data_IF_593173208295
#
_entry.id   IF_593173208295
#
_cell.length_a   1.000
_cell.length_b   1.000
_cell.length_c   1.000
_cell.angle_alpha   90.00
_cell.angle_beta   90.00
_cell.angle_gamma   90.00
#
_symmetry.space_group_name_H-M   'P 1'
#
loop_
_entity.id
_entity.type
_entity.pdbx_description
1 polymer ?
#
# COMPACT_ATOMS: atom_id res chain seq x y z
N UNK A 1 22.13 15.14 15.72
CA UNK A 1 21.26 13.67 15.34
C UNK A 1 21.25 13.91 13.80
N UNK A 2 22.42 12.99 12.87
CA UNK A 2 22.23 13.30 11.37
C UNK A 2 20.97 12.50 10.62
N UNK A 3 19.89 12.81 10.65
CA UNK A 3 18.50 12.30 9.89
C UNK A 3 19.36 11.58 8.37
N UNK A 4 19.92 10.26 8.84
CA UNK A 4 19.97 9.44 7.37
C UNK A 4 18.90 9.69 6.41
N UNK A 5 19.17 10.18 5.16
CA UNK A 5 18.58 10.05 4.26
C UNK A 5 17.80 8.74 3.89
N UNK A 6 16.47 8.52 3.22
CA UNK A 6 15.29 7.11 2.83
C UNK A 6 16.55 6.97 2.05
N UNK A 7 16.79 5.64 2.14
CA UNK A 7 17.58 4.71 0.84
C UNK A 7 17.05 4.18 0.03
N UNK A 8 17.26 4.06 -1.17
CA UNK A 8 16.47 3.37 -2.79
C UNK A 8 16.67 1.99 -2.34
N UNK A 9 15.56 1.16 -2.36
CA UNK A 9 15.97 -0.66 -2.43
C UNK A 9 15.99 -1.27 -1.25
N UNK A 10 15.75 -0.28 -0.43
CA UNK A 10 15.55 -1.12 1.29
C UNK A 10 14.47 -0.70 1.95
N UNK A 11 13.83 -1.79 2.76
CA UNK A 11 13.23 -1.35 3.97
C UNK A 11 13.80 -0.87 5.19
N UNK A 12 13.15 0.26 5.33
CA UNK A 12 13.19 1.21 6.38
C UNK A 12 12.55 1.64 7.72
N UNK A 13 13.32 2.03 8.89
CA UNK A 13 11.67 2.76 9.41
C UNK A 13 11.65 4.28 9.37
N UNK A 14 10.73 4.38 9.71
CA UNK A 14 10.33 6.20 9.08
C UNK A 14 8.76 7.03 9.37
N UNK A 15 9.05 7.66 9.24
CA UNK A 15 7.45 8.25 8.96
C UNK A 15 7.07 8.84 7.76
N UNK A 16 5.61 8.59 7.41
CA UNK A 16 4.95 8.77 5.95
C UNK A 16 5.61 10.17 5.56
N UNK A 17 5.40 11.17 6.17
CA UNK A 17 4.90 12.30 5.70
C UNK A 17 6.24 12.96 5.54
N UNK A 18 7.50 12.40 6.52
CA UNK A 18 9.27 12.72 6.41
C UNK A 18 9.50 12.04 5.44
N UNK A 19 9.10 11.11 4.95
CA UNK A 19 9.59 10.33 3.66
C UNK A 19 8.84 11.21 2.37
N UNK A 20 7.87 11.32 2.34
CA UNK A 20 7.31 12.19 1.44
C UNK A 20 8.05 13.49 1.08
N UNK A 21 7.80 14.41 2.36
CA UNK A 21 8.64 15.63 1.87
C UNK A 21 10.06 15.63 1.68
N UNK A 22 11.07 14.46 1.88
CA UNK A 22 12.20 14.53 1.58
C UNK A 22 12.09 14.44 -0.04
N UNK A 23 11.09 14.03 -0.85
CA UNK A 23 11.48 13.57 -2.30
C UNK A 23 11.11 14.92 -3.12
N UNK A 24 11.49 15.49 -3.96
CA UNK A 24 11.52 16.28 -5.07
C UNK A 24 9.78 15.99 -5.74
N UNK A 25 9.21 16.91 -5.71
CA UNK A 25 7.90 17.69 -6.81
C UNK A 25 8.19 16.39 -8.24
N UNK A 26 6.90 15.81 -8.60
CA UNK A 26 7.07 15.22 -9.82
C UNK A 26 8.16 13.84 -9.99
N UNK A 27 8.62 13.57 -9.46
CA UNK A 27 9.44 12.08 -9.26
C UNK A 27 8.80 10.63 -9.42
N UNK A 28 7.68 10.42 -9.51
CA UNK A 28 7.27 9.05 -9.24
C UNK A 28 6.14 9.05 -10.28
N UNK A 29 5.94 8.59 -11.20
CA UNK A 29 4.43 7.66 -11.66
C UNK A 29 3.71 7.03 -11.03
N UNK A 30 4.25 6.40 -9.75
CA UNK A 30 3.38 5.65 -9.23
C UNK A 30 3.60 5.70 -7.80
N UNK A 31 2.91 5.50 -6.80
CA UNK A 31 2.89 5.54 -5.21
C UNK A 31 1.39 4.88 -5.26
N UNK A 32 2.02 3.62 -4.04
CA UNK A 32 0.84 2.96 -3.06
C UNK A 32 0.93 3.56 -2.09
N UNK A 33 -0.57 3.37 -1.05
CA UNK A 33 -0.49 4.29 -0.05
C UNK A 33 -1.69 2.79 0.88
N UNK A 34 -1.36 2.17 1.75
CA UNK A 34 -2.33 1.65 2.48
C UNK A 34 -2.19 2.29 3.99
N UNK A 35 -2.91 3.24 4.00
CA UNK A 35 -3.12 3.93 5.45
C UNK A 35 -3.64 3.18 6.40
N UNK A 36 -3.19 3.23 7.93
CA UNK A 36 -3.82 2.80 9.28
C UNK A 36 -5.37 3.23 9.33
N UNK A 37 -6.05 2.63 8.56
CA UNK A 37 -7.31 3.24 9.06
C UNK A 37 -7.73 3.40 10.38
N UNK A 38 -8.64 4.20 10.71
CA UNK A 38 -9.27 3.93 11.88
C UNK A 38 -10.41 2.96 12.59
N UNK A 39 -10.40 2.21 12.91
CA UNK A 39 -11.68 1.73 14.21
C UNK A 39 -11.98 0.34 13.33
N UNK A 40 -11.56 -0.62 12.20
CA UNK A 40 -11.27 -2.15 12.23
C UNK A 40 -10.92 -2.67 13.27
N UNK A 41 -9.87 -2.46 14.23
CA UNK A 41 -9.50 -2.98 15.24
C UNK A 41 -10.00 -2.55 16.67
N UNK A 42 -9.94 -1.30 16.59
CA UNK A 42 -11.14 -1.08 17.51
C UNK A 42 -12.38 -1.04 18.17
N UNK A 43 -12.99 -1.51 16.85
CA UNK A 43 -14.77 -1.65 17.14
C UNK A 43 -14.55 -3.10 17.17
N UNK A 44 -13.59 -4.11 16.71
CA UNK A 44 -14.25 -5.37 16.98
C UNK A 44 -13.61 -6.42 18.31
N UNK A 45 -14.47 -6.29 19.05
CA UNK A 45 -14.41 -6.36 20.72
C UNK A 45 -15.34 -7.73 20.34
N UNK A 46 -15.02 -8.78 20.05
CA UNK A 46 -15.84 -9.53 19.46
C UNK A 46 -15.35 -10.75 20.80
N UNK A 47 -16.20 -11.95 21.46
CA UNK A 47 -15.51 -12.72 22.22
C UNK A 47 -14.09 -12.53 23.10
N UNK A 48 -13.74 -14.05 22.71
CA UNK A 48 -12.53 -14.26 23.40
C UNK A 48 -10.96 -13.46 22.08
N UNK A 49 -11.25 -12.45 21.27
CA UNK A 49 -10.51 -11.66 20.75
C UNK A 49 -9.89 -10.59 21.21
N UNK A 50 -10.12 -10.30 22.55
CA UNK A 50 -9.33 -9.03 23.25
C UNK A 50 -8.55 -9.51 23.72
N UNK A 51 -8.27 -11.18 23.81
CA UNK A 51 -6.73 -12.14 24.41
C UNK A 51 -6.04 -12.22 23.43
N UNK A 52 -6.58 -12.21 22.09
CA UNK A 52 -5.77 -12.59 20.88
C UNK A 52 -5.13 -11.55 20.55
N UNK A 53 -5.86 -10.54 20.64
CA UNK A 53 -5.41 -9.06 20.23
C UNK A 53 -4.40 -8.52 21.02
N UNK A 54 -4.11 -8.73 22.54
CA UNK A 54 -3.05 -8.54 23.14
C UNK A 54 -1.36 -8.73 22.42
N UNK A 55 -1.06 -9.45 21.54
CA UNK A 55 -0.07 -9.25 21.63
C UNK A 55 -0.04 -9.31 20.25
N UNK A 56 -0.89 -8.52 19.46
CA UNK A 56 -0.21 -7.93 18.14
C UNK A 56 0.09 -6.63 18.41
N UNK A 57 1.11 -6.19 17.91
CA UNK A 57 1.86 -4.42 17.61
C UNK A 57 0.31 -3.73 17.37
N UNK A 58 -0.11 -2.47 18.40
CA UNK A 58 -0.98 -1.91 17.78
C UNK A 58 0.03 -0.64 17.32
N UNK A 59 -0.54 -0.73 15.81
CA UNK A 59 -0.10 0.63 15.12
C UNK A 59 -1.38 1.36 15.81
N UNK A 60 -0.37 2.55 15.70
CA UNK A 60 -0.85 4.11 16.00
C UNK A 60 -1.96 4.12 14.41
N UNK A 61 -3.01 4.30 14.47
CA UNK A 61 -3.97 4.92 13.88
C UNK A 61 -3.57 6.38 12.96
N UNK A 62 -3.73 5.83 11.64
CA UNK A 62 -3.70 7.64 11.07
C UNK A 62 -4.63 8.32 11.15
N UNK A 63 -4.76 9.77 11.65
CA UNK A 63 -6.25 10.86 11.03
C UNK A 63 -6.17 10.83 10.15
N UNK A 64 -7.77 10.89 9.43
CA UNK A 64 -8.07 11.39 8.05
C UNK A 64 -7.15 12.57 7.94
N UNK A 65 -6.84 13.43 8.58
CA UNK A 65 -6.51 14.81 8.20
C UNK A 65 -4.91 14.76 7.67
N UNK A 66 -4.11 13.22 8.82
CA UNK A 66 -2.94 12.91 8.28
C UNK A 66 -3.04 11.95 6.83
N UNK A 67 -4.29 11.62 6.71
CA UNK A 67 -3.67 11.00 5.56
C UNK A 67 -4.25 11.70 4.48
N UNK A 68 -5.14 12.55 4.20
CA UNK A 68 -5.31 13.52 3.67
C UNK A 68 -4.19 14.29 3.06
N UNK A 69 -3.57 14.38 4.60
CA UNK A 69 -2.24 15.58 3.54
C UNK A 69 -1.02 14.45 3.68
N UNK A 70 -0.76 12.97 3.85
CA UNK A 70 -0.06 12.54 2.91
C UNK A 70 -0.71 11.93 1.29
N UNK A 71 -1.85 12.25 1.08
CA UNK A 71 -2.65 12.12 0.03
C UNK A 71 -2.13 13.55 -1.31
N UNK A 72 -1.95 14.67 -0.67
CA UNK A 72 -1.40 15.57 -1.37
C UNK A 72 -0.39 15.48 -1.13
N UNK A 73 0.68 14.91 -0.60
CA UNK A 73 1.67 15.24 -0.65
C UNK A 73 2.51 13.78 -1.64
N UNK A 74 1.54 12.97 -1.81
CA UNK A 74 1.52 12.14 -3.18
C UNK A 74 1.07 12.78 -4.30
N UNK A 75 0.24 13.65 -4.13
CA UNK A 75 -0.04 14.39 -5.52
C UNK A 75 1.02 15.11 -5.76
N UNK A 76 1.86 15.90 -5.28
CA UNK A 76 3.17 16.66 -5.29
C UNK A 76 4.58 15.85 -5.74
N UNK A 77 4.41 14.45 -5.32
CA UNK A 77 4.98 13.78 -5.55
C UNK A 77 5.35 12.85 -7.42
N UNK A 78 3.51 13.04 -7.75
CA UNK A 78 3.03 11.96 -8.82
C UNK A 78 4.15 13.29 -9.97
N UNK A 79 3.79 12.62 -11.25
CA UNK A 79 3.97 13.17 -12.49
C UNK A 79 3.22 13.53 -13.12
N UNK A 80 3.08 14.11 -14.20
CA UNK A 80 1.41 14.94 -14.92
C UNK A 80 1.17 13.46 -15.17
N UNK A 81 -0.57 12.96 -14.67
CA UNK A 81 -0.75 12.01 -15.24
C UNK A 81 -0.46 10.68 -14.44
N UNK A 82 0.31 10.76 -13.52
CA UNK A 82 0.27 9.49 -12.13
C UNK A 82 -0.63 9.30 -11.98
N UNK A 83 -0.43 8.06 -10.79
CA UNK A 83 -1.24 7.01 -9.96
C UNK A 83 -0.78 6.64 -8.59
N UNK A 84 -1.90 6.90 -7.79
CA UNK A 84 -1.92 6.62 -7.00
C UNK A 84 -2.47 5.67 -6.06
N UNK A 85 -2.90 4.40 -5.99
CA UNK A 85 -3.12 3.09 -5.66
C UNK A 85 -3.11 3.24 -3.95
N UNK A 86 -4.32 3.58 -4.03
CA UNK A 86 -4.75 4.08 -2.46
C UNK A 86 -5.86 2.81 -1.99
N UNK A 87 -5.29 1.86 -0.94
CA UNK A 87 -6.09 1.00 -0.38
C UNK A 87 -6.86 1.52 0.51
N UNK A 88 -8.23 1.02 0.34
CA UNK A 88 -9.53 1.49 1.46
C UNK A 88 -10.29 0.71 1.89
N UNK A 89 -10.98 0.60 3.05
CA UNK A 89 -11.99 -0.57 3.55
C UNK A 89 -13.21 -0.22 3.39
N UNK A 90 -13.69 -0.80 3.55
CA UNK A 90 -15.50 -0.94 3.36
C UNK A 90 -16.41 0.03 4.04
N UNK A 91 -15.82 0.83 4.96
CA UNK A 91 -16.20 2.17 5.82
C UNK A 91 -15.77 3.35 4.84
N UNK A 92 -14.46 3.45 4.72
CA UNK A 92 -13.94 4.39 4.17
C UNK A 92 -14.56 4.62 2.72
N UNK A 93 -14.68 3.88 1.84
CA UNK A 93 -15.08 3.80 0.43
C UNK A 93 -16.28 4.31 0.98
N UNK A 94 -17.59 3.38 1.93
CA UNK A 94 -18.75 3.90 2.01
C UNK A 94 -19.18 5.45 2.53
N UNK A 95 -17.91 5.87 2.66
CA UNK A 95 -17.99 7.45 3.55
C UNK A 95 -17.45 8.30 2.29
N UNK A 96 -17.06 7.80 1.22
CA UNK A 96 -16.00 8.77 0.26
C UNK A 96 -15.34 9.25 0.76
N UNK A 97 -14.32 8.56 1.65
CA UNK A 97 -12.74 9.29 1.77
C UNK A 97 -12.07 10.26 0.60
N UNK A 98 -12.18 9.48 -0.32
CA UNK A 98 -11.59 9.56 -1.26
C UNK A 98 -11.87 11.12 -2.16
N UNK A 99 -13.06 11.91 -2.08
CA UNK A 99 -13.89 12.89 -1.89
C UNK A 99 -12.54 13.96 -1.41
N UNK A 100 -12.25 13.77 -0.49
CA UNK A 100 -11.56 14.94 0.29
C UNK A 100 -10.38 15.30 -0.28
N UNK A 101 -10.02 14.63 -1.32
CA UNK A 101 -8.72 14.80 -2.40
C UNK A 101 -9.06 14.90 -3.20
N UNK A 102 -10.64 15.32 -3.86
CA UNK A 102 -10.42 15.55 -5.20
C UNK A 102 -10.27 16.47 -5.98
N UNK A 103 -9.45 17.23 -5.08
CA UNK A 103 -8.79 18.49 -6.34
C UNK A 103 -7.62 18.71 -6.51
N UNK A 104 -6.50 16.94 -5.90
CA UNK A 104 -5.53 17.10 -6.32
C UNK A 104 -5.45 15.48 -7.30
N UNK A 105 -6.28 14.41 -7.31
CA UNK A 105 -6.51 13.15 -7.94
C UNK A 105 -8.02 13.16 -8.23
N UNK A 106 -8.42 12.36 -9.48
CA UNK A 106 -9.20 11.36 -9.16
C UNK A 106 -9.76 10.14 -9.61
N UNK A 107 -10.58 10.06 -8.99
CA UNK A 107 -10.93 8.29 -8.64
C UNK A 107 -11.35 8.16 -10.64
N UNK A 108 -10.39 7.26 -10.98
CA UNK A 108 -10.77 6.89 -12.37
C UNK A 108 -11.37 5.10 -12.41
N UNK A 109 -10.90 4.55 -11.31
CA UNK A 109 -11.11 2.89 -11.44
C UNK A 109 -11.10 2.23 -9.51
N UNK A 110 -11.62 1.38 -9.50
CA UNK A 110 -11.95 0.75 -8.57
C UNK A 110 -11.22 -0.80 -8.94
N UNK A 111 -10.59 -1.70 -7.58
CA UNK A 111 -10.09 -2.96 -7.52
C UNK A 111 -10.87 -3.28 -6.52
N UNK A 112 -11.73 -4.49 -6.85
CA UNK A 112 -12.61 -5.20 -5.50
C UNK A 112 -11.15 -6.17 -5.47
N UNK A 113 -10.37 -6.51 -4.09
CA UNK A 113 -9.64 -7.88 -3.74
C UNK A 113 -10.64 -8.74 -3.03
N UNK A 114 -10.85 -10.12 -3.39
CA UNK A 114 -11.06 -10.98 -2.73
C UNK A 114 -9.68 -11.88 -2.48
N UNK A 115 -9.40 -12.07 -1.17
CA UNK A 115 -8.19 -12.75 -0.34
C UNK A 115 -8.77 -14.26 -0.08
N UNK A 116 -9.86 -14.76 -1.15
CA UNK A 116 -10.06 -15.95 -0.79
C UNK A 116 -10.50 -16.81 0.14
N UNK A 117 -10.45 -15.99 1.71
CA UNK A 117 -10.40 -16.38 2.89
C UNK A 117 -11.67 -15.69 3.33
N UNK A 118 -12.62 -16.31 4.26
CA UNK A 118 -13.79 -15.90 5.10
C UNK A 118 -12.83 -15.58 6.03
N UNK A 119 -13.24 -14.36 6.25
CA UNK A 119 -12.56 -13.18 7.77
C UNK A 119 -13.71 -13.10 8.40
N UNK A 120 -13.77 -12.39 9.41
CA UNK A 120 -14.35 -12.09 10.74
C UNK A 120 -15.64 -10.86 10.59
N UNK A 121 -16.79 -10.91 10.98
CA UNK A 121 -17.63 -9.63 10.74
C UNK A 121 -18.79 -10.09 11.58
N UNK A 122 -19.87 -8.89 12.02
CA UNK A 122 -20.75 -9.01 12.99
C UNK A 122 -22.42 -9.51 11.62
N UNK A 123 -22.45 -8.99 10.86
CA UNK A 123 -23.27 -9.57 9.62
C UNK A 123 -22.46 -10.00 8.98
N UNK A 124 -21.88 -9.92 7.45
CA UNK A 124 -21.00 -9.99 6.40
C UNK A 124 -19.84 -10.39 6.90
N UNK A 125 -19.30 -11.68 6.26
CA UNK A 125 -18.00 -12.38 6.49
C UNK A 125 -17.12 -11.33 5.65
N UNK A 126 -15.92 -10.47 6.07
CA UNK A 126 -14.96 -9.79 5.37
C UNK A 126 -14.29 -10.69 4.15
N UNK A 127 -13.95 -10.03 2.87
CA UNK A 127 -13.23 -11.18 2.31
C UNK A 127 -11.89 -10.58 1.67
N UNK A 128 -11.70 -9.35 1.46
CA UNK A 128 -10.81 -8.31 0.75
C UNK A 128 -10.96 -7.08 1.31
N UNK A 129 -10.01 -6.59 1.12
CA UNK A 129 -10.30 -5.06 0.56
C UNK A 129 -9.88 -4.36 -0.78
N UNK A 130 -10.46 -3.22 -0.55
CA UNK A 130 -10.33 -2.35 -2.15
C UNK A 130 -9.49 -1.19 -2.38
N UNK A 131 -9.16 -1.49 -4.29
CA UNK A 131 -7.92 -0.96 -4.20
C UNK A 131 -8.55 0.79 -5.35
N UNK A 132 -8.68 1.80 -4.57
CA UNK A 132 -8.61 3.14 -5.54
C UNK A 132 -7.69 3.23 -6.10
N UNK A 133 -7.94 3.47 -7.50
CA UNK A 133 -7.20 4.06 -8.72
C UNK A 133 -7.18 5.27 -8.79
N UNK A 134 -6.53 6.17 -8.36
CA UNK A 134 -6.57 7.94 -8.35
C UNK A 134 -5.14 8.10 -9.28
N UNK A 135 -5.70 8.82 -10.33
CA UNK A 135 -5.16 9.50 -10.82
C UNK A 135 -4.96 11.06 -11.09
N UNK A 136 -3.49 11.55 -10.93
CA UNK A 136 -3.31 13.11 -11.12
C UNK A 136 -3.89 13.75 -12.74
N UNK A 137 -4.01 14.85 -12.46
CA UNK A 137 -4.33 15.26 -13.60
C UNK A 137 -2.99 15.99 -14.41
N UNK A 138 -3.32 15.81 -15.41
CA UNK A 138 -4.74 16.21 -16.56
C UNK A 138 -4.46 14.35 -16.60
N UNK A 139 -5.82 13.74 -16.37
CA UNK A 139 -6.57 12.45 -16.83
C UNK A 139 -6.46 12.03 -18.38
N UNK A 140 -5.91 10.91 -18.38
CA UNK A 140 -5.61 9.93 -19.50
C UNK A 140 -5.74 8.53 -19.46
N UNK A 141 -5.39 7.69 -19.80
CA UNK A 141 -5.45 6.06 -20.30
C UNK A 141 -4.28 5.81 -21.37
N UNK A 142 -3.81 6.74 -21.90
CA UNK A 142 -2.50 6.93 -22.81
C UNK A 142 -1.47 5.96 -21.63
N UNK A 143 -1.09 6.34 -20.01
CA UNK A 143 -0.07 5.80 -19.41
C UNK A 143 -0.54 4.45 -18.41
N UNK A 144 -1.87 3.56 -19.10
CA UNK A 144 -2.24 2.67 -18.92
C UNK A 144 -2.11 1.73 -19.39
N UNK A 145 -1.30 0.83 -19.82
CA UNK A 145 -1.10 -0.24 -21.01
C UNK A 145 -1.48 -1.98 -20.66
N UNK A 146 -1.86 -1.68 -19.37
CA UNK A 146 -2.78 -3.51 -19.02
C UNK A 146 -4.12 -3.56 -18.76
N UNK A 147 -4.59 -3.35 -19.90
CA UNK A 147 -6.30 -3.37 -20.12
C UNK A 147 -6.70 -4.92 -19.68
N UNK A 148 -6.15 -5.99 -19.20
CA UNK A 148 -6.63 -7.24 -18.81
C UNK A 148 -6.77 -7.42 -17.57
N UNK A 149 -6.51 -6.16 -16.66
CA UNK A 149 -6.37 -6.05 -15.18
C UNK A 149 -8.21 -5.80 -14.92
N UNK A 150 -8.68 -7.42 -14.14
CA UNK A 150 -10.07 -7.12 -13.49
C UNK A 150 -10.36 -6.77 -12.28
N UNK A 151 -11.94 -5.80 -12.24
CA UNK A 151 -12.07 -5.18 -11.69
C UNK A 151 -12.06 -5.70 -10.63
N UNK A 152 -12.43 -7.17 -10.53
CA UNK A 152 -12.33 -8.13 -8.94
C UNK A 152 -11.26 -9.09 -8.99
N UNK A 153 -10.23 -8.65 -8.53
CA UNK A 153 -9.28 -9.53 -7.97
C UNK A 153 -9.35 -10.65 -7.34
N UNK A 154 -9.03 -11.95 -7.86
CA UNK A 154 -8.57 -13.36 -6.79
C UNK A 154 -7.57 -13.83 -6.24
N UNK A 155 -6.90 -13.47 -5.37
CA UNK A 155 -5.90 -13.66 -5.10
C UNK A 155 -5.79 -13.96 -3.79
N UNK A 156 -4.99 -14.91 -3.63
CA UNK A 156 -4.72 -15.73 -1.48
C UNK A 156 -3.48 -15.30 -1.57
N UNK A 157 -3.15 -14.82 -0.33
CA UNK A 157 -1.68 -14.36 0.54
C UNK A 157 -1.87 -15.02 1.41
N UNK A 158 -0.56 -15.11 1.99
CA UNK A 158 0.37 -15.96 2.79
C UNK A 158 0.56 -14.97 4.22
N UNK A 159 -0.08 -15.41 5.07
CA UNK A 159 0.29 -13.80 6.23
C UNK A 159 0.92 -14.69 7.41
N UNK A 160 1.75 -15.62 7.25
CA UNK A 160 2.72 -16.42 7.85
C UNK A 160 3.89 -15.11 8.57
N UNK A 161 4.27 -14.35 7.67
CA UNK A 161 5.35 -13.60 8.27
C UNK A 161 4.77 -12.08 7.92
N UNK A 162 3.48 -11.73 7.87
CA UNK A 162 2.90 -10.28 8.03
C UNK A 162 1.35 -10.26 7.89
N UNK A 163 0.75 -9.86 9.02
CA UNK A 163 -0.51 -10.51 9.27
C UNK A 163 -1.57 -9.01 7.97
N UNK A 164 -0.81 -8.45 7.61
CA UNK A 164 -1.76 -7.74 6.19
C UNK A 164 -0.93 -7.55 5.39
N UNK A 165 -0.30 -8.26 4.85
CA UNK A 165 0.09 -9.09 3.02
C UNK A 165 -0.56 -8.46 2.23
N UNK A 166 -0.27 -7.20 1.36
CA UNK A 166 -1.56 -7.32 0.26
C UNK A 166 -1.08 -8.33 -1.13
N UNK A 167 -1.77 -8.27 -2.13
CA UNK A 167 -1.88 -9.54 -3.11
C UNK A 167 -0.48 -8.94 -4.11
N UNK A 168 0.19 -9.71 -3.85
CA UNK A 168 1.76 -9.52 -4.76
C UNK A 168 1.20 -9.46 -6.29
N UNK A 169 0.28 -10.65 -6.98
CA UNK A 169 0.31 -10.64 -8.23
C UNK A 169 -0.62 -9.30 -9.18
N UNK A 170 -1.46 -8.94 -7.97
CA UNK A 170 -2.22 -7.51 -8.34
C UNK A 170 -1.24 -6.27 -8.25
N UNK A 171 -0.09 -6.30 -7.36
CA UNK A 171 0.96 -5.16 -7.18
C UNK A 171 1.76 -5.57 -8.48
N UNK A 172 2.06 -6.42 -8.63
CA UNK A 172 3.15 -6.67 -10.53
C UNK A 172 2.24 -5.97 -11.49
N UNK A 173 1.50 -6.65 -11.43
CA UNK A 173 0.08 -5.60 -12.71
C UNK A 173 -0.02 -4.72 -12.73
N UNK A 174 -0.48 -3.76 -11.13
CA UNK A 174 0.15 -2.37 -11.69
C UNK A 174 1.10 -1.84 -11.60
N UNK A 175 2.10 -2.55 -11.09
CA UNK A 175 3.09 -1.84 -11.07
C UNK A 175 3.95 -1.50 -12.56
N UNK A 176 3.52 -2.69 -13.93
CA UNK A 176 3.93 -2.86 -15.03
C UNK A 176 2.82 -2.60 -15.50
N UNK A 177 1.94 -2.16 -15.64
CA UNK A 177 0.96 -0.96 -15.86
C UNK A 177 1.11 0.13 -16.25
N UNK A 178 1.91 1.00 -15.40
CA UNK A 178 1.76 2.40 -15.08
C UNK A 178 3.38 2.54 -15.15
N UNK A 179 4.37 1.95 -14.99
CA UNK A 179 5.68 2.21 -15.11
C UNK A 179 6.63 1.34 -16.29
N UNK A 180 7.72 1.93 -16.49
CA UNK A 180 8.92 1.43 -17.19
C UNK A 180 9.97 0.86 -15.75
N UNK A 181 10.69 0.00 -16.64
CA UNK A 181 12.20 -0.43 -15.63
C UNK A 181 13.11 0.91 -15.60
N UNK A 182 13.62 0.81 -14.17
CA UNK A 182 14.05 2.09 -13.82
C UNK A 182 13.06 3.62 -13.23
N UNK A 183 11.73 3.69 -13.68
CA UNK A 183 11.15 4.48 -13.06
C UNK A 183 11.02 4.56 -11.01
N UNK A 184 10.90 4.76 -10.00
CA UNK A 184 10.77 5.03 -9.16
C UNK A 184 9.06 5.17 -8.99
N UNK A 185 8.81 4.00 -8.08
CA UNK A 185 7.51 3.39 -7.25
C UNK A 185 8.09 3.87 -5.72
N UNK A 186 6.95 4.32 -4.78
CA UNK A 186 6.55 4.73 -3.60
C UNK A 186 5.99 3.82 -3.25
N UNK A 187 6.50 4.14 -1.82
CA UNK A 187 5.63 3.43 -0.80
C UNK A 187 5.15 4.11 0.68
N UNK A 188 4.63 4.71 1.07
CA UNK A 188 4.94 5.90 2.10
C UNK A 188 4.97 5.24 3.56
N UNK A 189 3.52 3.71 3.44
CA UNK A 189 3.42 3.10 4.37
C UNK A 189 3.72 1.21 4.12
N UNK A 190 4.84 1.19 4.27
CA UNK A 190 4.96 -0.04 3.21
C UNK A 190 4.61 -1.68 3.85
N UNK A 191 4.54 -1.11 5.29
CA UNK A 191 3.97 -2.52 5.89
C UNK A 191 5.24 -3.66 5.65
N UNK A 192 4.11 -4.88 4.77
CA UNK A 192 5.43 -6.06 4.66
C UNK A 192 6.51 -5.84 3.78
N UNK A 193 6.61 -4.46 2.84
CA UNK A 193 7.20 -4.12 1.77
C UNK A 193 7.13 -4.67 0.49
N UNK A 194 6.15 -5.56 0.15
CA UNK A 194 5.69 -6.02 -1.06
C UNK A 194 5.79 -5.51 -1.91
N UNK A 195 5.02 -4.23 -1.89
CA UNK A 195 5.39 -3.35 -3.44
C UNK A 195 7.10 -3.15 -3.69
N UNK A 196 7.93 -3.09 -2.24
CA UNK A 196 9.29 -3.45 -2.71
C UNK A 196 9.63 -4.16 -3.77
N UNK A 197 9.48 -5.64 -3.21
CA UNK A 197 9.89 -6.81 -3.89
C UNK A 197 9.28 -6.85 -4.81
N UNK A 198 8.61 -6.66 -5.36
CA UNK A 198 7.87 -5.95 -6.84
C UNK A 198 8.07 -5.76 -7.45
N UNK A 199 8.63 -3.82 -7.12
CA UNK A 199 9.34 -3.50 -7.87
C UNK A 199 10.42 -3.70 -8.19
N UNK A 200 11.37 -3.82 -7.42
CA UNK A 200 12.86 -4.09 -7.89
C UNK A 200 12.98 -5.91 -8.59
N UNK A 201 11.86 -6.56 -8.26
CA UNK A 201 12.18 -7.43 -9.45
C UNK A 201 11.44 -7.63 -10.72
N UNK A 202 11.23 -6.53 -11.10
CA UNK A 202 10.72 -6.09 -12.19
C UNK A 202 11.31 -5.01 -12.67
N UNK A 203 12.57 -4.99 -12.05
CA UNK A 203 13.43 -3.56 -12.65
C UNK A 203 13.22 -2.20 -11.92
N UNK A 204 12.17 -1.63 -11.58
CA UNK A 204 11.72 -0.42 -10.80
C UNK A 204 12.94 -0.14 -9.42
N UNK A 205 12.92 0.97 -9.36
CA UNK A 205 13.34 1.74 -8.52
C UNK A 205 12.14 1.51 -7.56
N UNK A 206 12.40 1.81 -5.63
CA UNK A 206 11.68 1.88 -4.40
C UNK A 206 11.98 3.18 -3.86
N UNK A 207 11.32 3.39 -3.16
CA UNK A 207 11.26 4.32 -1.82
C UNK A 207 10.10 4.32 -0.80
N UNK A 208 10.75 3.66 0.39
CA UNK A 208 9.41 3.42 1.33
C UNK A 208 9.90 3.55 2.60
N UNK A 209 9.06 3.43 3.55
CA UNK A 209 8.95 3.07 4.86
C UNK A 209 7.70 3.14 5.64
N UNK A 210 8.43 2.43 6.84
CA UNK A 210 6.97 1.87 7.67
C UNK A 210 7.43 2.43 9.11
N UNK A 211 6.11 2.66 9.97
CA UNK A 211 6.89 3.44 11.00
C UNK A 211 7.23 2.31 12.21
N UNK A 212 6.26 1.16 11.95
CA UNK A 212 6.50 0.02 12.95
C UNK A 212 7.95 -0.86 12.32
N UNK A 213 8.43 -0.32 11.27
CA UNK A 213 9.41 -1.59 10.89
C UNK A 213 10.58 -1.62 11.96
N UNK A 214 11.15 -2.69 12.17
CA UNK A 214 12.25 -3.36 12.82
C UNK A 214 12.93 -4.21 12.26
N UNK A 215 14.01 -3.83 11.72
CA UNK A 215 15.17 -4.93 10.95
C UNK A 215 15.17 -6.38 11.88
N UNK A 216 15.01 -7.77 11.03
CA UNK A 216 15.02 -8.82 11.79
C UNK A 216 13.25 -9.01 12.21
N UNK A 217 12.35 -8.21 12.42
CA UNK A 217 11.43 -8.32 12.47
C UNK A 217 9.74 -8.90 12.04
N UNK A 218 10.84 -8.96 10.58
CA UNK A 218 9.75 -9.08 9.60
C UNK A 218 10.33 -10.15 8.64
N UNK A 219 9.74 -11.87 8.64
CA UNK A 219 10.44 -12.42 7.61
C UNK A 219 9.67 -11.67 6.45
N UNK A 220 10.90 -11.68 5.54
CA UNK A 220 10.08 -11.58 3.99
C UNK A 220 9.50 -12.62 3.38
N UNK A 221 8.70 -12.33 2.72
CA UNK A 221 8.26 -13.62 1.93
C UNK A 221 8.94 -14.38 0.54
N UNK A 222 9.79 -15.62 1.43
CA UNK A 222 10.28 -16.61 0.83
C UNK A 222 11.89 -15.80 0.10
N UNK A 223 12.71 -15.63 1.36
CA UNK A 223 13.95 -15.68 0.38
C UNK A 223 14.40 -17.47 1.13
N UNK A 224 13.85 -18.36 0.68
CA UNK A 224 14.76 -19.39 0.56
C UNK A 224 16.36 -19.35 0.41
N UNK A 225 17.51 -18.96 0.81
CA UNK A 225 18.44 -19.55 0.62
C UNK A 225 18.71 -20.92 0.06
N UNK A 226 18.19 -21.20 -0.77
CA UNK A 226 19.41 -22.71 -1.17
C UNK A 226 20.53 -22.73 -0.98
N UNK A 227 20.57 -23.64 0.18
CA UNK A 227 21.44 -24.08 1.03
C UNK A 227 21.60 -25.57 0.63
N UNK A 228 21.70 -25.97 -0.32
CA UNK A 228 21.85 -27.29 -0.95
C UNK A 228 23.06 -27.24 -1.73
N UNK A 229 24.25 -27.41 -2.08
CA UNK A 229 25.11 -28.43 -2.30
C UNK A 229 26.89 -28.02 -1.89
N UNK A 230 27.62 -28.86 -0.72
CA UNK A 230 28.49 -28.89 -0.55
C UNK A 230 28.96 -30.37 0.15
#
# INVERSE_FOLDING_TARGET
MYMRGFEFNVAQCGDSLVLLRSLPAGCTPLIFFDPQHRGILDKLKFGNEGARQKGRATLPAMTDDYIDTCCRECARLSTASGYLMRWIDTFGLCEAHHHRIGDCYKCVDLIAWDNLRMGMGKRTRRRGDYLLILQKPPITAVSWRDHGIPSRWPEKVDTRGHPHVKPMGLIARLIGAVTEPGDLVVDPAGGSFGVMHVARRLGRNFKGCDIAYRRGCWGGPGLRTDRSNA
#
